data_IF_482696764031
#
_entry.id   IF_482696764031
#
_cell.length_a   1.000
_cell.length_b   1.000
_cell.length_c   1.000
_cell.angle_alpha   90.00
_cell.angle_beta   90.00
_cell.angle_gamma   90.00
#
_symmetry.space_group_name_H-M   'P 1'
#
loop_
_entity.id
_entity.type
_entity.pdbx_description
1 polymer ?
#
# COMPACT_ATOMS: atom_id res chain seq x y z
N UNK A 1 -18.29 0.47 -12.84
CA UNK A 1 -17.54 -0.88 -11.88
C UNK A 1 -16.06 -1.00 -12.88
N UNK A 2 -15.15 -0.22 -11.69
CA UNK A 2 -13.90 -0.18 -11.94
C UNK A 2 -13.03 -1.25 -11.68
N UNK A 3 -11.79 -1.88 -12.43
CA UNK A 3 -11.59 -2.69 -11.76
C UNK A 3 -10.03 -2.97 -11.28
N UNK A 4 -9.70 -2.83 -10.15
CA UNK A 4 -8.56 -2.49 -9.43
C UNK A 4 -7.91 -3.75 -10.12
N UNK A 5 -6.22 -3.66 -11.07
CA UNK A 5 -5.50 -4.56 -11.57
C UNK A 5 -4.56 -4.81 -10.14
N UNK A 6 -4.82 -5.82 -9.25
CA UNK A 6 -4.31 -6.34 -8.31
C UNK A 6 -2.97 -7.40 -9.24
N UNK A 7 -1.81 -6.63 -8.57
CA UNK A 7 -0.62 -6.90 -8.71
C UNK A 7 -0.30 -7.50 -7.54
N UNK A 8 -0.89 -7.32 -6.39
CA UNK A 8 -0.42 -7.83 -5.14
C UNK A 8 -1.57 -9.12 -4.92
N UNK A 9 -0.77 -9.82 -4.18
CA UNK A 9 -1.08 -11.21 -3.48
C UNK A 9 -2.21 -10.81 -2.65
N UNK A 10 -3.22 -10.66 -2.34
CA UNK A 10 -3.81 -10.71 -0.57
C UNK A 10 -2.92 -11.91 0.15
N UNK A 11 -2.93 -11.13 1.47
CA UNK A 11 -2.10 -11.64 2.39
C UNK A 11 -2.47 -10.87 3.88
N UNK A 12 -1.99 -11.48 4.65
CA UNK A 12 -2.26 -11.19 6.42
C UNK A 12 -2.24 -9.93 6.25
N UNK A 13 -0.49 -9.13 5.67
CA UNK A 13 -0.16 -7.96 5.52
C UNK A 13 -0.66 -7.12 4.90
N UNK A 14 -1.73 -7.23 3.71
CA UNK A 14 -2.02 -6.21 2.70
C UNK A 14 -3.80 -6.50 2.47
N UNK A 15 -4.19 -5.67 2.87
CA UNK A 15 -5.93 -5.86 3.05
C UNK A 15 -6.24 -5.12 1.65
N UNK A 16 -6.66 -5.54 0.42
CA UNK A 16 -7.61 -4.52 -0.67
C UNK A 16 -9.15 -4.76 -0.23
N UNK A 17 -9.83 -3.14 -0.24
CA UNK A 17 -11.32 -3.01 0.32
C UNK A 17 -11.86 -2.88 -1.18
N UNK A 18 -13.27 -2.84 -0.95
CA UNK A 18 -13.66 -2.89 -2.46
C UNK A 18 -14.16 -1.74 -2.97
N UNK A 19 -14.00 -0.73 -2.18
CA UNK A 19 -13.61 0.87 -2.64
C UNK A 19 -12.29 1.15 -3.71
N UNK A 20 -11.36 0.27 -3.29
CA UNK A 20 -10.14 0.59 -3.87
C UNK A 20 -9.34 1.10 -2.53
N UNK A 21 -9.49 0.94 -1.31
CA UNK A 21 -8.76 1.26 -0.20
C UNK A 21 -7.57 0.54 -0.01
N UNK A 22 -6.24 0.39 -0.14
CA UNK A 22 -5.06 -0.57 0.66
C UNK A 22 -5.09 -0.02 1.68
N UNK A 23 -5.03 -1.64 2.50
CA UNK A 23 -4.49 -0.85 3.79
C UNK A 23 -3.24 -2.08 4.26
N UNK A 24 -2.00 -1.31 4.65
CA UNK A 24 -0.72 -2.49 5.24
C UNK A 24 -0.89 -2.29 6.58
N UNK A 25 -1.06 -3.51 6.79
CA UNK A 25 -0.84 -4.05 8.30
C UNK A 25 0.64 -4.39 9.34
N UNK A 26 0.75 -4.09 10.55
CA UNK A 26 2.02 -4.35 11.00
C UNK A 26 3.22 -3.65 10.77
N UNK A 27 3.02 -2.57 10.14
CA UNK A 27 3.80 -1.59 8.63
C UNK A 27 5.08 -1.97 9.54
N UNK A 28 6.47 -2.16 8.88
CA UNK A 28 7.65 -2.36 9.22
C UNK A 28 8.91 -1.22 7.80
N UNK A 29 10.11 -1.13 8.36
CA UNK A 29 10.89 -0.37 7.78
C UNK A 29 10.67 -0.50 6.08
N UNK A 30 10.66 -1.87 5.90
CA UNK A 30 10.69 -2.97 4.58
C UNK A 30 9.57 -2.31 3.71
N UNK A 31 8.17 -1.80 4.12
CA UNK A 31 7.10 -1.38 3.58
C UNK A 31 7.62 -0.12 2.93
N UNK A 32 8.14 0.84 2.92
CA UNK A 32 8.56 1.91 2.90
C UNK A 32 8.73 2.04 1.67
N UNK A 33 7.81 2.12 0.58
CA UNK A 33 7.84 2.27 -0.69
C UNK A 33 6.66 3.03 -1.95
N UNK A 34 7.07 3.42 -2.75
CA UNK A 34 5.64 3.60 -3.70
C UNK A 34 4.41 2.57 -4.32
N UNK A 35 3.61 3.15 -3.36
CA UNK A 35 2.20 2.24 -4.28
C UNK A 35 1.42 2.75 -5.41
N UNK A 36 1.34 1.78 -6.22
CA UNK A 36 0.65 2.60 -7.31
C UNK A 36 -0.54 1.78 -7.20
N UNK A 37 -1.81 3.11 -7.72
CA UNK A 37 -2.87 2.41 -8.00
C UNK A 37 -3.46 2.63 -9.31
N UNK A 38 -3.61 1.23 -10.04
CA UNK A 38 -4.12 1.34 -11.34
C UNK A 38 -5.58 1.16 -11.48
N UNK A 39 -6.44 1.99 -12.01
CA UNK A 39 -7.96 2.14 -12.18
C UNK A 39 -8.56 1.57 -13.58
N UNK A 40 -8.92 0.68 -14.07
CA UNK A 40 -9.35 0.35 -15.66
C UNK A 40 -10.79 0.31 -15.63
N UNK A 41 -11.13 0.39 -16.65
CA UNK A 41 -12.49 0.45 -17.47
C UNK A 41 -11.94 -0.45 -19.36
N UNK A 42 -13.20 -0.68 -19.82
CA UNK A 42 -13.23 -0.61 -21.20
C UNK A 42 -12.37 -0.11 -22.25
N UNK A 43 -12.51 1.35 -22.03
CA UNK A 43 -11.62 2.20 -22.48
C UNK A 43 -10.21 2.63 -22.21
N UNK A 44 -9.26 2.54 -21.32
CA UNK A 44 -8.26 2.48 -20.78
C UNK A 44 -8.37 2.29 -19.33
N UNK A 45 -6.99 2.70 -18.75
CA UNK A 45 -6.65 2.47 -17.80
C UNK A 45 -5.53 3.96 -17.02
N UNK A 46 -5.60 4.32 -15.85
CA UNK A 46 -5.15 5.25 -15.48
C UNK A 46 -4.34 4.77 -14.14
N UNK A 47 -3.48 5.69 -13.73
CA UNK A 47 -2.15 5.35 -12.35
C UNK A 47 -2.06 6.51 -12.09
N UNK A 48 -2.25 6.25 -10.69
CA UNK A 48 -1.33 7.49 -9.13
C UNK A 48 -0.43 6.44 -8.49
N UNK A 49 0.82 7.34 -8.00
CA UNK A 49 1.40 6.91 -7.32
C UNK A 49 1.80 7.65 -6.02
N UNK A 50 1.44 6.99 -5.09
CA UNK A 50 1.59 7.57 -3.07
C UNK A 50 2.80 6.88 -2.48
N UNK A 51 3.78 7.62 -1.92
CA UNK A 51 4.76 7.11 -1.53
C UNK A 51 4.35 6.92 -0.02
N UNK A 52 4.30 5.48 0.91
CA UNK A 52 4.42 5.17 2.48
C UNK A 52 5.80 5.79 2.95
N UNK A 53 5.70 6.37 3.52
CA UNK A 53 6.62 6.82 4.63
C UNK A 53 6.52 6.06 6.42
N UNK A 54 6.53 5.98 6.68
CA UNK A 54 6.60 5.16 8.48
C UNK A 54 7.71 6.47 8.93
N UNK A 55 7.27 7.47 10.20
CA UNK A 55 7.70 7.93 10.95
C UNK A 55 7.65 7.31 12.68
N UNK A 56 8.54 6.49 12.99
CA UNK A 56 8.46 6.22 14.43
C UNK A 56 9.18 7.37 15.44
N UNK A 57 8.29 7.40 16.44
CA UNK A 57 8.72 8.00 18.10
C UNK A 57 9.78 6.99 18.23
N UNK A 58 11.12 7.03 17.42
CA UNK A 58 11.99 5.96 18.11
C UNK A 58 12.48 6.05 19.54
N UNK A 59 11.38 4.75 20.49
CA UNK A 59 12.34 4.31 21.37
C UNK A 59 13.44 3.28 21.24
N UNK A 60 14.48 4.02 20.38
CA UNK A 60 15.94 3.50 20.59
C UNK A 60 16.22 3.44 22.01
N UNK A 61 15.91 2.47 22.71
CA UNK A 61 16.51 2.46 23.90
C UNK A 61 18.19 1.64 23.61
N UNK A 62 18.73 3.07 24.20
CA UNK A 62 20.00 3.48 23.98
C UNK A 62 20.37 2.50 25.20
N UNK A 63 20.95 1.06 24.93
CA UNK A 63 21.47 0.14 25.59
C UNK A 63 23.22 0.85 25.97
N UNK A 64 23.13 1.57 27.01
CA UNK A 64 24.37 1.79 27.88
C UNK A 64 24.10 1.05 28.52
#
# INVERSE_FOLDING_TARGET
>A
MACMKCVFQASSKYELFNNGTLRVHNVEYEDVAFYTCTAGNAFGEISESARLNISGNQKYTKII
#
